data_IF_222896190056
#
_entry.id   IF_222896190056
#
_cell.length_a   1.000
_cell.length_b   1.000
_cell.length_c   1.000
_cell.angle_alpha   90.00
_cell.angle_beta   90.00
_cell.angle_gamma   90.00
#
_symmetry.space_group_name_H-M   'P 1'
#
loop_
_entity.id
_entity.type
_entity.pdbx_description
1 polymer ?
#
# COMPACT_ATOMS: atom_id res chain seq x y z
N UNK A 1 -20.41 -27.56 13.56
CA UNK A 1 -18.64 -26.63 13.68
C UNK A 1 -19.41 -25.78 13.71
N UNK A 2 -18.88 -24.72 15.27
CA UNK A 2 -19.14 -23.59 15.92
C UNK A 2 -18.69 -22.27 14.50
N UNK A 3 -19.69 -21.72 14.55
CA UNK A 3 -18.92 -20.15 14.06
C UNK A 3 -17.62 -19.78 14.74
N UNK A 4 -16.83 -19.34 14.03
CA UNK A 4 -16.06 -18.53 14.70
C UNK A 4 -15.37 -17.24 14.07
N UNK A 5 -15.24 -16.50 14.74
CA UNK A 5 -14.42 -14.73 14.14
C UNK A 5 -13.77 -15.07 12.62
N UNK A 6 -13.32 -15.91 12.66
CA UNK A 6 -12.65 -16.18 11.14
C UNK A 6 -13.18 -17.53 10.08
N UNK A 7 -14.05 -17.75 10.59
CA UNK A 7 -14.78 -19.36 9.82
C UNK A 7 -16.59 -18.93 10.04
N UNK A 8 -16.89 -17.82 8.95
CA UNK A 8 -18.20 -17.71 8.54
C UNK A 8 -18.99 -18.91 7.98
N UNK A 9 -20.02 -19.45 8.22
CA UNK A 9 -21.37 -20.51 7.85
C UNK A 9 -20.79 -20.89 6.28
N UNK A 10 -21.05 -19.26 5.27
CA UNK A 10 -20.62 -19.32 4.23
C UNK A 10 -19.36 -19.94 4.00
N UNK A 11 -18.22 -19.46 4.13
CA UNK A 11 -17.38 -20.31 4.55
C UNK A 11 -16.70 -21.32 4.60
N UNK A 12 -17.37 -21.58 5.39
CA UNK A 12 -17.24 -23.23 5.59
C UNK A 12 -17.92 -24.15 4.64
N UNK A 13 -19.28 -23.79 4.00
CA UNK A 13 -20.03 -24.39 3.34
C UNK A 13 -19.10 -24.39 1.85
N UNK A 14 -18.73 -23.74 1.21
CA UNK A 14 -17.76 -23.33 0.29
C UNK A 14 -16.58 -24.33 0.55
N UNK A 15 -16.30 -24.11 1.72
CA UNK A 15 -14.93 -25.11 1.21
C UNK A 15 -15.13 -26.41 1.41
N UNK A 16 -16.77 -26.45 2.45
CA UNK A 16 -16.88 -28.41 1.95
C UNK A 16 -17.54 -28.67 0.39
N UNK A 17 -18.07 -27.85 -0.12
CA UNK A 17 -18.16 -28.14 -1.24
C UNK A 17 -17.43 -28.36 -2.75
N UNK A 18 -16.63 -27.21 -2.34
CA UNK A 18 -15.55 -27.05 -3.11
C UNK A 18 -14.70 -28.77 -2.57
N UNK A 19 -14.20 -28.94 -1.67
CA UNK A 19 -13.79 -30.63 -1.21
C UNK A 19 -14.69 -31.89 -1.94
N UNK A 20 -15.98 -31.79 -1.98
CA UNK A 20 -16.46 -32.64 -2.41
C UNK A 20 -16.86 -32.54 -3.59
N UNK A 21 -16.63 -31.75 -4.32
CA UNK A 21 -17.12 -31.73 -5.87
C UNK A 21 -15.56 -31.49 -6.88
N UNK A 22 -14.74 -31.01 -5.95
CA UNK A 22 -13.29 -30.57 -6.87
C UNK A 22 -14.06 -29.66 -7.70
N UNK A 23 -14.90 -28.74 -7.40
CA UNK A 23 -15.26 -27.59 -8.12
C UNK A 23 -14.42 -26.59 -8.21
N UNK A 24 -14.66 -25.46 -8.87
CA UNK A 24 -14.02 -24.43 -8.83
C UNK A 24 -14.50 -23.05 -8.02
N UNK A 25 -14.71 -22.11 -6.98
CA UNK A 25 -15.43 -21.36 -6.45
C UNK A 25 -15.93 -20.14 -7.11
N UNK A 26 -16.91 -19.87 -7.25
CA UNK A 26 -17.89 -19.13 -8.20
C UNK A 26 -17.25 -17.47 -7.60
N UNK A 27 -17.03 -17.58 -6.09
CA UNK A 27 -16.88 -16.12 -5.06
C UNK A 27 -16.15 -16.09 -4.45
N UNK A 28 -15.45 -14.81 -4.13
CA UNK A 28 -14.73 -14.64 -3.20
C UNK A 28 -14.51 -15.16 -2.08
N UNK A 29 -14.33 -15.88 -1.26
CA UNK A 29 -14.32 -16.83 0.34
C UNK A 29 -14.08 -15.43 1.30
N UNK A 30 -14.40 -14.35 1.39
CA UNK A 30 -14.10 -13.06 1.47
C UNK A 30 -14.95 -12.81 3.76
N UNK A 31 -14.87 -11.99 4.03
CA UNK A 31 -14.86 -11.80 5.26
C UNK A 31 -16.59 -11.44 5.45
N UNK A 32 -17.02 -12.35 6.76
CA UNK A 32 -18.28 -11.68 6.85
C UNK A 32 -18.93 -9.70 6.60
N UNK A 33 -19.80 -9.55 5.55
CA UNK A 33 -20.27 -8.01 5.55
C UNK A 33 -20.58 -7.09 7.04
N UNK A 34 -20.84 -8.09 8.01
CA UNK A 34 -21.26 -7.42 9.13
C UNK A 34 -20.07 -7.64 10.46
N UNK A 35 -19.06 -7.80 9.99
CA UNK A 35 -17.82 -7.73 11.39
C UNK A 35 -17.52 -6.29 10.86
N UNK A 36 -17.38 -5.89 12.41
CA UNK A 36 -17.16 -4.29 12.36
C UNK A 36 -15.53 -4.86 12.40
N UNK A 37 -14.79 -3.42 11.62
CA UNK A 37 -13.37 -3.50 11.71
C UNK A 37 -13.20 -2.38 12.84
N UNK A 38 -12.54 -3.35 14.08
CA UNK A 38 -12.32 -2.16 15.01
C UNK A 38 -10.62 -2.45 15.13
N UNK A 39 -10.12 -0.56 14.95
CA UNK A 39 -8.47 -0.41 15.29
C UNK A 39 -8.15 -0.84 16.06
N UNK A 40 -8.65 -0.92 17.18
CA UNK A 40 -8.38 -1.78 18.40
C UNK A 40 -7.84 -3.09 18.95
N UNK A 41 -8.47 -3.83 17.52
CA UNK A 41 -8.17 -5.42 17.50
C UNK A 41 -7.17 -5.22 16.68
N UNK A 42 -6.29 -4.27 16.37
CA UNK A 42 -5.05 -4.61 15.16
C UNK A 42 -3.91 -4.70 16.28
N UNK A 43 -2.70 -5.50 16.10
CA UNK A 43 -2.04 -5.51 16.49
C UNK A 43 -1.07 -5.43 15.61
N UNK A 44 -0.19 -4.17 15.82
CA UNK A 44 0.59 -3.61 14.52
C UNK A 44 2.52 -3.98 15.35
N UNK A 45 2.41 -4.96 14.51
CA UNK A 45 4.25 -5.38 15.10
C UNK A 45 4.95 -4.57 14.02
N UNK A 46 5.79 -3.67 14.93
CA UNK A 46 6.79 -2.89 14.56
C UNK A 46 7.72 -3.91 13.53
N UNK A 47 8.41 -3.46 12.82
CA UNK A 47 9.18 -4.71 11.38
C UNK A 47 10.66 -4.70 12.50
N UNK A 48 10.78 -5.35 11.84
CA UNK A 48 12.39 -6.29 12.95
C UNK A 48 13.33 -5.33 12.97
N UNK A 49 13.46 -4.55 14.02
CA UNK A 49 14.58 -3.42 14.33
C UNK A 49 15.62 -4.57 14.86
N UNK A 50 16.71 -3.88 14.17
CA UNK A 50 17.98 -4.96 14.37
C UNK A 50 18.91 -4.33 15.45
N UNK A 51 18.45 -2.99 16.30
CA UNK A 51 19.03 -2.82 17.57
C UNK A 51 17.53 -2.14 18.39
N UNK A 52 17.61 -2.35 19.61
CA UNK A 52 16.74 -2.38 21.07
C UNK A 52 15.66 -2.08 20.75
N UNK A 53 14.83 -3.27 20.64
CA UNK A 53 13.43 -3.39 20.53
C UNK A 53 12.40 -2.21 21.54
N UNK A 54 12.11 -1.17 20.32
CA UNK A 54 11.25 -0.10 20.86
C UNK A 54 10.04 -0.91 21.76
N UNK A 55 9.55 -0.94 22.74
CA UNK A 55 8.28 -2.07 23.15
C UNK A 55 7.48 -1.10 22.56
N UNK A 56 6.34 -1.79 21.93
CA UNK A 56 4.97 -1.23 20.92
C UNK A 56 4.12 -0.72 21.93
N UNK A 57 3.98 -1.01 23.24
CA UNK A 57 3.22 -1.25 24.38
C UNK A 57 3.77 0.37 24.76
N UNK A 58 4.94 0.70 25.38
CA UNK A 58 5.31 1.86 26.09
C UNK A 58 5.82 2.68 25.09
N UNK A 59 6.09 2.73 24.05
CA UNK A 59 6.21 4.37 23.28
C UNK A 59 5.26 4.19 22.10
N UNK A 60 5.18 5.32 22.27
CA UNK A 60 3.92 5.52 20.71
C UNK A 60 4.56 5.61 19.66
N UNK A 61 4.03 4.40 18.70
CA UNK A 61 4.75 4.05 17.32
C UNK A 61 4.64 5.97 16.65
N UNK A 62 5.87 6.08 15.91
CA UNK A 62 5.86 7.38 14.94
C UNK A 62 5.45 6.94 13.56
N UNK A 63 4.41 7.27 13.52
CA UNK A 63 3.37 7.13 12.64
C UNK A 63 3.75 7.74 11.15
N UNK A 64 4.57 9.13 11.21
CA UNK A 64 4.90 10.14 10.77
C UNK A 64 6.16 9.61 9.79
N UNK A 65 6.36 8.76 8.27
CA UNK A 65 7.46 8.97 8.08
C UNK A 65 7.74 10.11 7.09
N UNK A 66 8.69 10.33 6.55
CA UNK A 66 9.14 11.63 5.49
C UNK A 66 9.85 10.53 4.20
N UNK A 67 8.86 11.15 3.49
CA UNK A 67 9.47 10.33 1.96
C UNK A 67 9.73 11.36 1.53
N UNK A 68 11.30 11.05 0.82
CA UNK A 68 12.08 12.21 0.70
C UNK A 68 13.67 12.17 0.73
N UNK A 69 14.18 13.45 0.59
CA UNK A 69 15.84 13.68 0.99
C UNK A 69 15.88 13.79 2.17
N UNK A 70 16.33 13.24 2.66
CA UNK A 70 16.54 13.31 4.13
C UNK A 70 17.52 14.78 4.44
N UNK A 71 17.25 15.55 5.37
CA UNK A 71 17.82 16.70 6.07
C UNK A 71 18.90 16.41 6.29
N UNK A 72 19.81 17.38 6.45
CA UNK A 72 21.57 17.61 7.39
C UNK A 72 21.02 17.85 8.15
N UNK A 73 19.84 18.61 8.70
CA UNK A 73 19.42 19.08 10.12
C UNK A 73 17.95 18.99 10.35
N UNK A 74 17.40 18.66 11.24
CA UNK A 74 16.16 18.64 11.83
C UNK A 74 15.87 19.91 12.70
N UNK A 75 14.88 20.94 12.20
CA UNK A 75 14.60 22.10 13.38
C UNK A 75 13.16 21.32 13.76
N UNK A 76 13.08 22.04 15.12
CA UNK A 76 11.07 21.82 15.28
C UNK A 76 11.45 23.35 16.13
N UNK A 77 10.36 23.82 16.67
CA UNK A 77 9.82 25.17 16.88
C UNK A 77 9.93 24.48 18.33
N UNK A 78 9.15 25.82 19.29
CA UNK A 78 8.80 25.47 20.64
C UNK A 78 7.85 24.75 21.18
N UNK A 79 6.97 24.54 19.86
CA UNK A 79 5.95 23.72 20.41
C UNK A 79 6.18 21.69 19.67
N UNK A 80 7.70 21.76 19.31
CA UNK A 80 8.30 20.48 18.87
C UNK A 80 7.33 20.41 17.56
N UNK A 81 7.32 21.25 16.49
CA UNK A 81 7.05 21.31 15.21
C UNK A 81 7.66 20.91 14.51
N UNK A 82 7.50 20.17 13.60
CA UNK A 82 8.52 20.38 12.45
C UNK A 82 8.51 21.26 11.48
N UNK A 83 10.14 22.63 11.60
CA UNK A 83 10.08 23.83 10.73
C UNK A 83 11.04 22.94 9.19
N UNK A 84 11.93 22.36 9.39
CA UNK A 84 12.60 22.27 8.59
C UNK A 84 11.74 21.68 7.48
N UNK A 85 11.99 22.36 6.19
CA UNK A 85 11.71 22.37 4.63
C UNK A 85 12.04 20.88 4.22
N UNK A 86 11.49 19.85 4.25
CA UNK A 86 12.30 18.72 3.52
C UNK A 86 11.10 18.53 1.71
N UNK A 87 12.10 19.27 1.05
CA UNK A 87 11.72 18.88 -0.27
C UNK A 87 13.07 17.66 -1.17
N UNK A 88 11.82 17.11 -2.33
CA UNK A 88 10.24 16.85 -2.59
C UNK A 88 9.83 15.96 -1.26
N UNK A 89 8.56 16.18 -0.92
CA UNK A 89 7.97 15.09 -0.22
C UNK A 89 6.56 14.84 -0.76
N UNK A 90 6.27 13.72 -0.20
CA UNK A 90 5.00 12.72 -0.43
C UNK A 90 4.00 13.60 0.34
N UNK A 91 2.80 13.67 0.51
CA UNK A 91 1.85 14.30 1.14
C UNK A 91 1.08 13.04 0.91
N UNK A 92 0.28 12.51 1.75
CA UNK A 92 -0.58 11.20 1.52
C UNK A 92 -2.29 12.13 2.66
N UNK A 93 -3.19 11.76 2.18
CA UNK A 93 -4.40 12.34 2.97
C UNK A 93 -4.37 11.37 4.23
N UNK A 94 -4.66 9.85 3.81
CA UNK A 94 -4.27 9.42 4.75
C UNK A 94 -3.37 8.15 4.77
N UNK A 95 -2.73 7.59 6.46
CA UNK A 95 -1.82 6.45 6.01
C UNK A 95 -1.88 5.36 5.35
N UNK A 96 -2.61 5.52 4.17
CA UNK A 96 -2.51 4.02 3.52
C UNK A 96 -2.39 3.84 1.66
N UNK A 97 -1.97 3.47 1.31
CA UNK A 97 -1.17 3.31 -0.25
C UNK A 97 -1.59 2.01 -0.86
N UNK A 98 -2.09 1.91 -2.13
CA UNK A 98 -1.87 0.61 -3.29
C UNK A 98 -0.70 -0.05 -2.99
N UNK A 99 -0.61 -1.05 -2.76
CA UNK A 99 0.27 -2.20 -3.37
C UNK A 99 1.17 -2.07 -4.40
N UNK A 100 2.09 -2.33 -4.92
CA UNK A 100 3.02 -2.55 -5.95
C UNK A 100 2.17 -3.77 -6.62
N UNK A 101 1.12 -3.52 -7.66
CA UNK A 101 0.93 -4.12 -8.85
C UNK A 101 1.25 -3.91 -10.27
N UNK A 102 1.95 -4.57 -10.81
CA UNK A 102 2.91 -4.32 -12.11
C UNK A 102 1.55 -4.82 -13.28
N UNK A 103 2.02 -3.64 -14.12
CA UNK A 103 1.43 -3.66 -15.39
C UNK A 103 1.49 -4.62 -16.55
N UNK A 104 0.57 -5.29 -16.72
CA UNK A 104 1.14 -7.17 -17.75
C UNK A 104 0.51 -7.86 -16.74
N UNK A 105 0.73 -8.22 -15.04
CA UNK A 105 0.05 -8.66 -14.19
C UNK A 105 -1.36 -8.66 -13.59
N UNK A 106 -1.67 -7.53 -14.05
CA UNK A 106 -3.12 -6.48 -14.13
C UNK A 106 -3.09 -5.96 -15.33
N UNK A 107 -4.92 -5.79 -15.87
CA UNK A 107 -5.04 -4.73 -16.72
C UNK A 107 -5.12 -3.42 -16.91
N UNK A 108 -4.70 -2.98 -18.19
CA UNK A 108 -4.81 -1.42 -17.68
C UNK A 108 -6.12 -1.15 -17.25
N UNK A 109 -7.49 -1.53 -17.13
CA UNK A 109 -8.59 -1.26 -16.63
C UNK A 109 -8.38 -1.54 -14.91
N UNK A 110 -7.62 -2.03 -14.87
CA UNK A 110 -7.17 -2.64 -13.37
C UNK A 110 -6.24 -1.49 -12.90
N UNK A 111 -4.73 -0.99 -13.41
CA UNK A 111 -4.55 -0.12 -12.97
C UNK A 111 -5.47 1.53 -12.96
N UNK A 112 -6.12 1.94 -14.26
CA UNK A 112 -6.77 2.81 -14.34
C UNK A 112 -7.55 3.07 -13.15
N UNK A 113 -8.32 1.89 -12.62
CA UNK A 113 -9.09 1.79 -11.44
C UNK A 113 -8.81 2.43 -10.20
N UNK A 114 -7.02 1.95 -10.00
CA UNK A 114 -6.67 2.35 -8.89
C UNK A 114 -6.20 3.37 -8.42
N UNK A 115 -5.34 4.09 -9.93
CA UNK A 115 -5.01 5.11 -10.62
C UNK A 115 -6.06 6.41 -10.03
N UNK A 116 -7.48 5.87 -10.39
CA UNK A 116 -8.49 6.69 -9.81
C UNK A 116 -8.82 7.04 -8.58
N UNK A 117 -8.83 6.06 -7.89
CA UNK A 117 -9.03 5.62 -6.55
C UNK A 117 -7.72 6.19 -6.03
N UNK A 118 -7.20 6.26 -6.14
CA UNK A 118 -5.81 6.81 -5.31
C UNK A 118 -5.84 8.50 -5.71
N UNK A 119 -6.39 8.91 -6.89
CA UNK A 119 -6.71 10.00 -7.34
C UNK A 119 -7.87 10.87 -5.93
N UNK A 120 -9.00 10.44 -6.13
CA UNK A 120 -10.10 10.60 -5.77
C UNK A 120 -10.17 10.89 -3.97
N UNK A 121 -9.18 9.65 -3.27
CA UNK A 121 -8.73 10.06 -2.27
C UNK A 121 -7.57 10.47 -1.78
N UNK A 122 -6.98 10.87 -2.53
CA UNK A 122 -5.24 12.07 -2.25
C UNK A 122 -4.40 11.05 -1.82
N UNK A 123 -4.16 9.61 -2.29
CA UNK A 123 -3.33 8.58 -1.85
C UNK A 123 -2.72 8.15 -3.39
N UNK A 124 -1.38 7.40 -2.92
CA UNK A 124 -0.85 7.02 -3.68
C UNK A 124 -1.07 5.56 -4.42
N UNK A 125 -0.95 5.36 -5.74
CA UNK A 125 -0.91 3.88 -6.18
C UNK A 125 0.54 3.63 -6.67
N UNK A 126 0.54 2.58 -6.75
CA UNK A 126 2.17 2.10 -7.41
C UNK A 126 1.93 1.69 -8.74
N UNK A 127 2.86 1.64 -9.43
CA UNK A 127 2.94 1.00 -10.69
C UNK A 127 3.67 -0.58 -10.68
N UNK A 128 4.17 -1.08 -9.82
CA UNK A 128 4.87 -1.99 -9.80
C UNK A 128 5.94 -1.88 -10.79
N UNK A 129 6.59 -3.11 -11.03
CA UNK A 129 7.81 -3.35 -12.06
C UNK A 129 7.61 -3.49 -13.38
N UNK A 130 6.02 -3.24 -13.69
CA UNK A 130 5.54 -3.70 -15.49
C UNK A 130 5.84 -2.28 -16.13
N UNK A 131 6.42 -1.15 -15.65
CA UNK A 131 5.98 -0.08 -16.13
C UNK A 131 4.79 0.32 -16.12
N UNK A 132 3.99 1.53 -16.76
CA UNK A 132 3.06 2.57 -16.98
C UNK A 132 2.74 2.45 -18.39
N UNK A 133 1.15 2.60 -18.35
CA UNK A 133 0.46 2.87 -19.46
C UNK A 133 0.96 4.83 -19.60
N UNK A 134 0.95 4.82 -20.80
CA UNK A 134 1.11 6.34 -21.16
C UNK A 134 0.00 7.46 -21.24
N UNK A 135 -1.51 6.59 -20.97
CA UNK A 135 -2.71 7.13 -20.66
C UNK A 135 -2.82 7.25 -19.08
N UNK A 136 -2.13 7.19 -17.94
CA UNK A 136 -1.80 6.77 -16.68
C UNK A 136 -0.83 8.07 -16.43
N UNK A 137 -0.53 8.48 -17.33
CA UNK A 137 0.67 10.20 -16.70
C UNK A 137 -0.04 10.98 -16.32
N UNK A 138 -1.42 11.25 -16.55
CA UNK A 138 -2.57 11.82 -16.13
C UNK A 138 -2.70 12.40 -14.63
N UNK A 139 -2.40 10.62 -14.09
CA UNK A 139 -2.64 10.32 -12.85
C UNK A 139 -1.08 10.33 -11.95
N UNK A 140 0.12 11.34 -12.18
CA UNK A 140 1.25 11.38 -11.99
C UNK A 140 1.49 11.80 -10.45
N UNK A 141 0.67 12.72 -10.07
CA UNK A 141 0.78 13.37 -8.63
C UNK A 141 0.42 12.11 -7.80
N UNK A 142 -0.48 11.33 -8.14
CA UNK A 142 -0.73 10.14 -7.33
C UNK A 142 -0.44 8.90 -7.67
N UNK A 143 1.17 9.10 -8.19
CA UNK A 143 1.42 7.42 -8.73
C UNK A 143 2.95 7.49 -8.04
N UNK A 144 3.23 6.88 -7.82
CA UNK A 144 4.52 5.55 -7.32
C UNK A 144 5.06 4.88 -8.37
N UNK A 145 6.22 5.77 -8.89
CA UNK A 145 6.79 4.85 -10.20
C UNK A 145 7.52 3.76 -9.67
N UNK A 146 8.00 2.30 -9.74
CA UNK A 146 8.84 1.32 -9.23
C UNK A 146 9.99 1.14 -10.24
N UNK A 147 11.25 0.64 -9.54
CA UNK A 147 11.86 0.18 -10.27
C UNK A 147 12.83 -0.35 -9.63
N UNK A 148 12.86 -2.03 -10.41
CA UNK A 148 12.89 -3.02 -10.07
C UNK A 148 14.06 -3.93 -10.99
N UNK A 149 14.64 -4.85 -10.01
CA UNK A 149 15.86 -5.28 -11.57
C UNK A 149 15.74 -5.64 -12.55
N UNK A 150 14.23 -6.09 -13.04
CA UNK A 150 14.44 -6.16 -14.48
C UNK A 150 14.21 -4.98 -15.64
N UNK A 151 13.90 -3.82 -14.70
CA UNK A 151 13.48 -2.54 -15.38
C UNK A 151 12.96 -2.33 -16.62
N UNK A 152 11.62 -3.02 -16.55
CA UNK A 152 10.87 -3.31 -17.52
C UNK A 152 9.29 -1.69 -17.85
N UNK A 153 9.82 -1.23 -18.68
CA UNK A 153 9.04 -0.46 -19.07
C UNK A 153 10.03 0.84 -18.43
N UNK A 154 11.23 0.67 -17.97
CA UNK A 154 11.67 1.92 -17.29
C UNK A 154 12.32 2.97 -18.55
N UNK A 155 12.22 4.24 -18.71
CA UNK A 155 12.87 5.13 -19.59
C UNK A 155 12.65 6.52 -18.66
N UNK A 156 12.86 7.73 -19.09
CA UNK A 156 13.29 8.70 -18.39
C UNK A 156 11.40 9.12 -18.18
N UNK A 157 10.69 9.32 -19.31
CA UNK A 157 9.58 10.19 -19.01
C UNK A 157 8.38 8.98 -18.22
N UNK A 158 8.52 7.64 -18.29
CA UNK A 158 8.06 6.81 -16.77
C UNK A 158 8.33 7.07 -15.72
N UNK A 159 10.13 7.63 -15.50
CA UNK A 159 10.32 7.85 -14.28
C UNK A 159 9.86 9.36 -13.59
N UNK A 160 9.69 10.06 -14.92
CA UNK A 160 9.35 11.42 -14.55
C UNK A 160 7.80 11.69 -14.09
N UNK A 161 6.94 10.65 -14.41
CA UNK A 161 5.53 10.97 -14.96
C UNK A 161 5.03 11.10 -13.53
N UNK A 162 6.11 9.71 -12.79
CA UNK A 162 5.52 9.47 -10.91
C UNK A 162 5.69 10.82 -9.92
N UNK A 163 4.80 10.82 -9.21
CA UNK A 163 5.43 11.94 -7.63
C UNK A 163 6.51 11.22 -6.96
N UNK A 164 6.64 10.12 -6.98
CA UNK A 164 7.89 9.65 -6.41
C UNK A 164 8.44 8.19 -6.99
N UNK A 165 9.53 7.92 -6.94
CA UNK A 165 10.46 6.80 -7.57
C UNK A 165 10.71 5.74 -6.34
N UNK A 166 10.10 4.33 -6.31
CA UNK A 166 10.13 3.11 -5.43
C UNK A 166 11.40 2.52 -6.08
N UNK A 167 12.70 2.24 -5.52
CA UNK A 167 12.95 1.50 -5.96
C UNK A 167 12.96 -0.29 -5.11
N UNK A 168 12.63 -1.10 -5.99
CA UNK A 168 12.51 -2.53 -5.12
C UNK A 168 14.06 -3.19 -4.99
N UNK A 169 14.36 -3.50 -4.23
CA UNK A 169 15.28 -4.23 -3.83
C UNK A 169 15.05 -5.93 -4.02
N UNK A 170 15.75 -6.77 -4.77
CA UNK A 170 15.16 -8.37 -4.95
C UNK A 170 16.18 -9.02 -5.08
#
# INVERSE_FOLDING_TARGET
LRESANWSSDAVEEIWKQAATGGVLLSSMGSPKELPVYWDRLLLNASQVTNPPIDPLREPMETRVFLGKKPERIRRDAQGRLITELTPQLELSMPVLFSAMSYGSISFNAHESLARAAEALGICYNTGEGGLHEDLYRYGRNTITQVASGRFGVHEDYLMAGAAIEIKMG
#
